data_IF_767462972111
#
_entry.id   IF_767462972111
#
_cell.length_a   1.000
_cell.length_b   1.000
_cell.length_c   1.000
_cell.angle_alpha   90.00
_cell.angle_beta   90.00
_cell.angle_gamma   90.00
#
_symmetry.space_group_name_H-M   'P 1'
#
loop_
_entity.id
_entity.type
_entity.pdbx_description
1 polymer ?
#
# COMPACT_ATOMS: atom_id res chain seq x y z
N UNK A 1 6.61 2.96 7.17
CA UNK A 1 6.43 1.99 7.76
C UNK A 1 5.83 0.93 7.42
N UNK A 2 5.56 0.13 6.19
CA UNK A 2 5.56 -0.62 5.73
C UNK A 2 6.74 -2.12 5.97
N UNK A 3 7.47 -1.49 5.31
CA UNK A 3 8.98 -2.48 6.01
C UNK A 3 9.15 -3.21 7.62
N UNK A 4 8.84 -1.89 8.55
CA UNK A 4 8.53 -2.04 9.71
C UNK A 4 7.84 -3.34 10.14
N UNK A 5 6.30 -3.17 9.62
CA UNK A 5 5.47 -3.94 10.24
C UNK A 5 5.52 -5.43 9.56
N UNK A 6 5.86 -5.41 8.37
CA UNK A 6 6.24 -6.83 8.18
C UNK A 6 7.69 -7.60 9.09
N UNK A 7 8.46 -6.74 9.29
CA UNK A 7 9.22 -7.09 10.30
C UNK A 7 8.85 -7.69 11.32
N UNK A 8 8.47 -9.05 11.32
CA UNK A 8 8.32 -10.21 12.49
C UNK A 8 9.30 -9.55 13.95
N UNK A 9 10.06 -9.15 13.96
CA UNK A 9 10.86 -9.14 14.93
C UNK A 9 11.03 -7.24 15.43
N UNK A 10 10.54 -6.97 14.66
CA UNK A 10 10.22 -5.14 15.10
C UNK A 10 9.05 -5.11 15.56
N UNK A 11 8.15 -5.86 15.04
CA UNK A 11 6.44 -5.45 15.26
C UNK A 11 6.03 -6.30 16.77
N UNK A 12 6.27 -7.26 16.65
CA UNK A 12 6.25 -8.11 17.95
C UNK A 12 6.67 -7.86 19.20
N UNK A 13 8.66 -6.86 19.22
CA UNK A 13 9.14 -6.54 20.30
C UNK A 13 9.42 -4.73 20.55
N UNK A 14 8.58 -4.14 19.15
CA UNK A 14 8.96 -2.69 19.35
C UNK A 14 7.75 -2.07 19.16
N UNK A 15 6.44 -2.77 18.38
CA UNK A 15 5.60 -2.00 18.30
C UNK A 15 4.87 -0.97 19.17
N UNK A 16 4.04 0.26 18.99
CA UNK A 16 3.71 1.07 20.13
C UNK A 16 2.61 1.61 19.22
N UNK A 17 1.13 2.03 20.10
CA UNK A 17 0.13 2.54 19.47
C UNK A 17 0.58 3.66 18.38
N UNK A 18 1.22 4.71 18.75
CA UNK A 18 1.58 6.06 18.08
C UNK A 18 1.92 5.11 16.54
N UNK A 19 2.26 4.13 16.60
CA UNK A 19 2.81 3.76 14.60
C UNK A 19 1.67 3.52 13.86
N UNK A 20 0.41 3.30 14.83
CA UNK A 20 -0.56 2.84 14.05
C UNK A 20 -1.31 4.71 13.37
N UNK A 21 -1.16 5.81 14.79
CA UNK A 21 -1.56 7.14 14.68
C UNK A 21 -0.95 7.61 13.83
N UNK A 22 0.80 7.17 13.41
CA UNK A 22 1.38 7.68 12.81
C UNK A 22 1.16 7.44 11.16
N UNK A 23 0.69 5.93 11.02
CA UNK A 23 0.31 5.75 10.11
C UNK A 23 -1.20 6.38 9.14
N UNK A 24 -2.38 6.50 10.40
CA UNK A 24 -3.30 7.19 10.02
C UNK A 24 -2.72 8.88 9.53
N UNK A 25 -1.89 9.05 10.35
CA UNK A 25 -1.68 10.79 10.09
C UNK A 25 -1.20 10.76 8.71
N UNK A 26 -0.42 10.03 8.47
CA UNK A 26 0.44 9.86 6.99
C UNK A 26 -0.60 9.82 5.70
N UNK A 27 -1.82 8.85 6.36
CA UNK A 27 -2.45 8.04 5.40
C UNK A 27 -3.66 9.42 4.57
N UNK A 28 -3.99 10.22 5.76
CA UNK A 28 -4.70 11.48 6.00
C UNK A 28 -4.42 12.35 4.94
N UNK A 29 -2.72 12.41 5.52
CA UNK A 29 -1.99 13.61 4.87
C UNK A 29 -1.91 13.17 3.16
N UNK A 30 -1.54 12.42 3.03
CA UNK A 30 -1.32 11.54 1.73
C UNK A 30 -2.78 11.84 0.63
N UNK A 31 -4.44 12.11 1.54
CA UNK A 31 -5.14 11.74 1.07
C UNK A 31 -5.95 13.43 0.57
N UNK A 32 -5.51 14.09 1.58
CA UNK A 32 -5.83 15.11 1.39
C UNK A 32 -4.56 16.30 0.40
N UNK A 33 -3.71 15.85 0.77
CA UNK A 33 -2.26 16.24 -0.24
C UNK A 33 -1.95 15.54 -1.05
N UNK A 34 -2.30 14.54 -1.82
CA UNK A 34 -1.36 13.67 -2.60
C UNK A 34 -1.40 13.65 -3.98
N UNK A 35 -2.37 14.58 -4.23
CA UNK A 35 -2.42 14.55 -6.15
C UNK A 35 -1.61 16.07 -6.48
N UNK A 36 -0.22 15.39 -6.50
CA UNK A 36 0.84 16.36 -6.72
C UNK A 36 0.67 16.92 -7.96
N UNK A 37 1.00 18.53 -8.31
CA UNK A 37 1.05 19.01 -9.86
C UNK A 37 2.30 18.30 -10.14
N UNK A 38 3.03 17.99 -9.81
CA UNK A 38 4.37 17.44 -10.32
C UNK A 38 4.37 16.14 -11.51
N UNK A 39 2.91 15.77 -11.31
CA UNK A 39 2.77 14.61 -11.86
C UNK A 39 2.62 13.34 -11.58
N UNK A 40 2.59 12.11 -12.49
CA UNK A 40 2.23 10.78 -11.95
C UNK A 40 3.48 10.01 -11.23
N UNK A 41 5.16 10.91 -11.06
CA UNK A 41 6.16 10.03 -11.09
C UNK A 41 5.92 9.28 -9.83
N UNK A 42 7.28 8.11 -9.25
CA UNK A 42 6.82 7.61 -8.52
C UNK A 42 7.59 8.37 -6.68
N UNK A 43 8.93 9.05 -7.10
CA UNK A 43 9.82 9.59 -6.23
C UNK A 43 9.08 10.73 -5.60
N UNK A 44 8.18 11.39 -6.19
CA UNK A 44 7.49 12.41 -5.73
C UNK A 44 6.25 12.97 -7.03
N UNK A 45 5.39 11.87 -6.76
CA UNK A 45 4.14 12.03 -7.59
C UNK A 45 3.22 10.91 -7.57
N UNK A 46 2.11 11.08 -7.46
CA UNK A 46 0.67 10.49 -7.42
C UNK A 46 0.93 8.97 -7.58
N UNK A 47 1.89 8.93 -8.43
CA UNK A 47 1.59 7.13 -8.01
C UNK A 47 2.68 6.76 -6.77
N UNK A 48 4.00 7.09 -6.42
CA UNK A 48 4.39 7.15 -5.27
C UNK A 48 3.44 7.19 -3.88
N UNK A 49 3.01 7.91 -3.76
CA UNK A 49 2.04 8.34 -2.76
C UNK A 49 0.99 7.33 -2.99
N UNK A 50 0.11 6.84 -4.11
CA UNK A 50 -0.66 5.91 -3.99
C UNK A 50 0.03 4.39 -3.39
N UNK A 51 0.65 4.19 -4.16
CA UNK A 51 1.21 2.74 -4.03
C UNK A 51 2.19 2.23 -2.32
N UNK A 52 2.65 3.70 -1.80
CA UNK A 52 2.39 3.63 0.04
C UNK A 52 1.35 3.35 0.37
N UNK A 53 0.32 4.15 0.49
CA UNK A 53 -1.09 3.23 0.96
C UNK A 53 -1.52 1.82 0.70
N UNK A 54 -1.47 1.68 -0.53
CA UNK A 54 -1.47 0.31 -1.45
C UNK A 54 -0.47 -0.47 -0.50
N UNK A 55 0.45 -0.33 0.07
CA UNK A 55 1.15 -1.43 0.83
C UNK A 55 0.48 -1.71 2.57
N UNK A 56 0.34 -0.17 3.12
CA UNK A 56 -0.64 -0.32 4.14
C UNK A 56 -1.88 -1.18 4.14
N UNK A 57 -2.54 -1.20 2.69
CA UNK A 57 -3.85 -1.84 3.05
C UNK A 57 -3.28 -3.61 3.10
N UNK A 58 -2.22 -4.16 2.18
CA UNK A 58 -1.57 -5.69 2.35
C UNK A 58 -1.07 -5.75 4.34
N UNK A 59 -0.72 -4.94 4.53
CA UNK A 59 -0.02 -4.45 5.98
C UNK A 59 -1.19 -5.08 6.63
N UNK A 60 -2.37 -4.78 6.85
CA UNK A 60 -3.72 -4.43 7.52
C UNK A 60 -4.60 -5.77 6.90
N UNK A 61 -4.57 -6.18 6.11
CA UNK A 61 -5.30 -6.88 5.62
C UNK A 61 -4.73 -8.47 5.80
N UNK A 62 -4.01 -8.75 5.68
CA UNK A 62 -3.24 -10.13 5.65
C UNK A 62 -1.87 -10.30 7.00
N UNK A 63 -1.59 -9.36 7.57
CA UNK A 63 -0.70 -9.18 8.76
C UNK A 63 -1.72 -9.39 10.18
N UNK A 64 -2.93 -9.89 10.55
CA UNK A 64 -3.54 -9.58 11.37
C UNK A 64 -3.15 -10.52 13.02
N UNK A 65 -2.47 -11.34 12.20
CA UNK A 65 -2.12 -12.39 13.86
C UNK A 65 -0.53 -11.62 14.39
N UNK A 66 0.11 -11.35 13.43
CA UNK A 66 1.01 -10.62 13.40
C UNK A 66 0.71 -8.89 14.76
N UNK A 67 -0.21 -8.20 14.22
CA UNK A 67 -0.76 -7.05 14.72
C UNK A 67 -1.36 -7.72 16.42
N UNK A 68 -2.33 -8.91 16.61
CA UNK A 68 -2.45 -9.07 17.65
C UNK A 68 -1.45 -8.80 18.44
N UNK A 69 -0.52 -10.45 18.22
CA UNK A 69 0.86 -10.54 18.88
C UNK A 69 1.33 -9.58 19.42
N UNK A 70 1.57 -7.92 18.33
CA UNK A 70 2.31 -7.05 18.93
C UNK A 70 1.78 -6.69 19.99
N UNK A 71 0.05 -6.14 19.83
CA UNK A 71 -0.69 -5.41 20.94
C UNK A 71 -0.62 -6.15 22.22
N UNK A 72 -0.76 -7.42 22.16
CA UNK A 72 -0.57 -8.03 23.23
C UNK A 72 0.80 -8.08 24.10
N UNK A 73 1.52 -8.27 23.41
CA UNK A 73 3.05 -7.85 24.05
C UNK A 73 3.31 -6.51 24.49
N UNK A 74 2.49 -5.64 23.78
CA UNK A 74 2.42 -4.05 24.38
C UNK A 74 1.94 -4.29 25.40
N UNK A 75 0.79 -4.40 25.97
CA UNK A 75 0.31 -4.64 26.70
C UNK A 75 0.74 -4.83 28.49
N UNK A 76 1.10 -6.66 27.65
CA UNK A 76 2.09 -6.92 28.56
C UNK A 76 2.97 -6.15 29.39
N UNK A 77 4.09 -5.47 28.39
CA UNK A 77 5.06 -4.61 28.61
C UNK A 77 4.81 -3.43 29.61
N UNK A 78 3.41 -2.90 28.73
CA UNK A 78 3.17 -1.64 29.39
C UNK A 78 2.51 -1.35 30.51
N UNK A 79 1.70 -2.30 30.75
CA UNK A 79 0.24 -2.36 31.69
C UNK A 79 -0.40 -1.48 31.42
N UNK A 80 -1.09 -1.18 30.53
CA UNK A 80 -2.02 -0.02 29.92
C UNK A 80 -3.00 -1.05 28.76
N UNK A 81 -4.05 -0.71 29.25
CA UNK A 81 -5.19 -0.87 28.24
C UNK A 81 -5.17 -0.23 27.27
N UNK A 82 -5.14 -0.69 25.60
CA UNK A 82 -5.08 -0.34 24.65
C UNK A 82 -6.42 -0.12 23.98
N UNK A 83 -7.88 -0.62 24.81
CA UNK A 83 -8.76 -0.68 23.83
C UNK A 83 -9.24 0.47 23.39
N UNK A 84 -9.26 1.77 24.07
CA UNK A 84 -10.01 2.40 23.92
C UNK A 84 -9.59 3.90 22.73
N UNK A 85 -7.86 3.55 22.63
CA UNK A 85 -7.05 4.58 22.48
C UNK A 85 -6.96 4.55 20.63
N UNK A 86 -7.11 3.42 19.88
CA UNK A 86 -6.76 3.26 18.75
C UNK A 86 -7.67 3.08 17.37
N UNK A 87 -7.47 4.15 16.15
CA UNK A 87 -8.25 4.08 15.22
C UNK A 87 -8.50 2.60 14.34
N UNK A 88 -9.72 2.42 14.10
CA UNK A 88 -10.13 1.29 13.32
C UNK A 88 -9.14 1.76 12.29
N UNK A 89 -8.12 1.33 11.51
CA UNK A 89 -7.54 1.48 10.20
C UNK A 89 -7.87 -0.59 10.24
N UNK A 90 -8.70 -0.55 8.60
CA UNK A 90 -8.46 -1.73 7.76
C UNK A 90 -7.87 -1.88 6.77
N UNK A 91 -7.76 -2.99 6.08
CA UNK A 91 -7.61 -3.26 4.83
C UNK A 91 -7.78 -2.28 4.04
N UNK A 92 -9.41 -2.17 4.15
CA UNK A 92 -10.38 -1.43 3.04
C UNK A 92 -9.91 -0.21 3.35
N UNK A 93 -9.94 0.66 3.89
CA UNK A 93 -9.70 1.98 4.65
C UNK A 93 -8.62 2.67 3.44
N UNK A 94 -7.27 1.75 3.38
CA UNK A 94 -6.26 1.69 2.56
C UNK A 94 -6.66 1.66 1.30
N UNK A 95 -7.09 0.86 0.90
CA UNK A 95 -7.26 0.38 -0.37
C UNK A 95 -8.11 1.28 -1.17
N UNK A 96 -8.95 1.62 -0.38
CA UNK A 96 -10.47 2.53 -1.46
C UNK A 96 -9.21 3.71 -1.69
N UNK A 97 -8.80 4.55 -1.05
CA UNK A 97 -7.65 5.47 -0.66
C UNK A 97 -6.41 5.17 -1.90
N UNK A 98 -6.28 4.35 -1.78
CA UNK A 98 -5.15 3.96 -2.98
C UNK A 98 -5.60 3.68 -4.40
N UNK A 99 -6.67 3.11 -4.55
CA UNK A 99 -7.63 3.16 -6.13
C UNK A 99 -7.71 4.28 -6.22
N UNK A 100 -8.65 5.11 -5.00
CA UNK A 100 -8.61 6.84 -5.92
C UNK A 100 -7.36 7.65 -6.31
N UNK A 101 -6.54 7.23 -5.86
CA UNK A 101 -5.00 8.30 -6.15
C UNK A 101 -4.99 7.31 -7.37
N UNK A 102 -4.60 6.44 -7.82
CA UNK A 102 -4.65 5.35 -8.67
C UNK A 102 -5.27 5.56 -10.23
N UNK A 103 -6.77 5.70 -9.94
CA UNK A 103 -7.50 5.91 -10.82
C UNK A 103 -7.29 7.84 -11.26
N UNK A 104 -7.45 8.78 -10.48
CA UNK A 104 -6.81 9.46 -10.70
C UNK A 104 -5.72 9.58 -11.88
N UNK A 105 -4.78 8.83 -11.27
CA UNK A 105 -2.81 9.21 -11.55
C UNK A 105 -3.16 9.18 -13.43
N UNK A 106 -4.34 8.06 -13.97
CA UNK A 106 -4.75 8.55 -15.35
C UNK A 106 -5.00 9.39 -16.27
N UNK A 107 -4.94 10.95 -14.82
CA UNK A 107 -5.11 12.50 -15.52
C UNK A 107 -3.87 12.34 -15.78
N UNK A 108 -2.61 12.27 -15.56
CA UNK A 108 -1.21 12.84 -15.47
C UNK A 108 -0.60 12.25 -16.58
N UNK A 109 -0.78 12.89 -18.11
CA UNK A 109 -0.64 12.57 -18.74
C UNK A 109 0.82 12.89 -19.33
N UNK A 110 1.39 12.06 -19.36
CA UNK A 110 3.36 12.20 -19.33
C UNK A 110 3.50 12.85 -20.69
N UNK A 111 2.56 13.33 -21.66
CA UNK A 111 3.07 14.18 -23.13
C UNK A 111 1.27 15.01 -23.00
N UNK A 112 1.34 16.18 -22.21
CA UNK A 112 -0.08 16.95 -22.36
C UNK A 112 0.94 17.75 -23.79
N UNK A 113 0.07 17.63 -24.71
CA UNK A 113 0.18 18.32 -26.25
C UNK A 113 -1.00 19.12 -26.18
N UNK A 114 -2.07 19.44 -24.98
CA UNK A 114 -3.44 20.13 -24.95
C UNK A 114 -2.68 21.69 -25.40
N UNK A 115 -3.30 22.73 -26.41
CA UNK A 115 -3.19 23.99 -26.56
C UNK A 115 -3.97 24.45 -25.53
N UNK A 116 -4.81 23.39 -24.60
CA UNK A 116 -5.96 23.85 -23.84
C UNK A 116 -5.42 23.32 -22.24
N UNK A 117 -5.40 24.43 -21.42
CA UNK A 117 -5.12 24.09 -19.84
C UNK A 117 -6.58 23.16 -19.57
N UNK A 118 -6.16 21.90 -19.50
CA UNK A 118 -6.82 20.75 -18.10
C UNK A 118 -6.88 21.80 -16.89
N UNK A 119 -7.57 21.03 -16.06
CA UNK A 119 -7.77 21.83 -15.01
C UNK A 119 -6.62 21.35 -14.07
N UNK A 120 -6.03 20.44 -14.27
CA UNK A 120 -4.82 20.14 -13.63
C UNK A 120 -3.42 19.99 -14.48
N UNK A 121 -2.45 21.24 -14.36
CA UNK A 121 -1.52 21.37 -14.94
C UNK A 121 -0.25 20.25 -14.09
N UNK A 122 -0.70 19.44 -14.47
CA UNK A 122 0.94 18.04 -14.41
C UNK A 122 1.66 18.61 -15.26
N UNK A 123 2.97 18.73 -14.54
CA UNK A 123 4.33 18.94 -15.15
C UNK A 123 4.87 17.90 -15.86
N UNK A 124 5.49 17.78 -17.51
CA UNK A 124 6.33 17.20 -17.96
C UNK A 124 7.51 16.48 -16.54
N UNK A 125 8.02 15.24 -16.55
CA UNK A 125 8.86 15.04 -16.18
C UNK A 125 10.42 15.49 -16.83
N UNK A 126 11.07 15.45 -15.88
CA UNK A 126 12.71 15.79 -16.46
C UNK A 126 13.20 14.80 -17.05
N UNK A 127 12.93 13.48 -17.25
CA UNK A 127 13.52 12.82 -17.54
C UNK A 127 12.04 11.17 -17.83
N UNK A 128 11.33 12.00 -18.79
CA UNK A 128 9.87 10.85 -18.70
C UNK A 128 10.27 9.64 -18.87
N UNK A 129 11.18 8.97 -19.16
CA UNK A 129 11.73 7.47 -19.69
C UNK A 129 12.03 6.63 -18.22
N UNK A 130 12.46 8.07 -17.20
CA UNK A 130 13.12 7.12 -15.75
C UNK A 130 11.96 6.75 -14.83
N UNK A 131 12.47 5.65 -14.52
CA UNK A 131 11.57 5.00 -13.28
C UNK A 131 11.31 5.96 -12.01
N UNK A 132 11.66 6.48 -11.89
CA UNK A 132 11.25 7.28 -10.56
C UNK A 132 10.53 8.51 -10.72
N UNK A 133 10.55 9.07 -12.10
CA UNK A 133 9.83 10.43 -12.44
C UNK A 133 9.10 10.48 -13.78
N UNK A 134 9.39 9.53 -14.56
CA UNK A 134 8.65 9.61 -16.04
C UNK A 134 7.58 8.26 -15.83
N UNK A 135 7.15 7.80 -16.99
CA UNK A 135 5.92 6.75 -17.53
C UNK A 135 6.36 5.44 -16.84
N UNK A 136 7.29 4.56 -16.25
CA UNK A 136 7.52 3.13 -16.07
C UNK A 136 7.14 3.63 -14.34
N UNK A 137 7.45 4.21 -13.74
CA UNK A 137 7.01 3.97 -12.14
C UNK A 137 5.49 4.05 -12.22
N UNK A 138 4.71 5.00 -12.86
CA UNK A 138 3.07 4.94 -12.97
C UNK A 138 2.50 3.28 -13.53
N UNK A 139 3.17 2.50 -14.64
CA UNK A 139 2.77 1.62 -15.09
C UNK A 139 2.88 0.29 -14.15
N UNK A 140 4.31 0.39 -13.53
CA UNK A 140 4.63 -0.91 -12.28
C UNK A 140 3.93 -0.28 -11.33
N UNK A 141 2.89 0.78 -10.59
CA UNK A 141 2.31 1.23 -9.79
C UNK A 141 1.08 0.69 -10.01
N UNK A 142 0.66 0.67 -11.51
CA UNK A 142 -0.65 -0.10 -11.72
C UNK A 142 -0.40 -1.81 -11.70
N UNK A 143 0.73 -2.25 -12.16
CA UNK A 143 0.38 -3.24 -12.50
C UNK A 143 0.25 -4.12 -10.58
N UNK A 144 1.43 -3.70 -9.88
CA UNK A 144 1.10 -3.89 -8.61
C UNK A 144 -0.34 -3.80 -7.84
N UNK A 145 -1.09 -2.81 -8.40
CA UNK A 145 -2.89 -2.41 -7.79
C UNK A 145 -3.46 -3.60 -8.68
N UNK A 146 -2.87 -4.40 -9.81
CA UNK A 146 -4.25 -5.19 -10.22
C UNK A 146 -3.60 -6.40 -9.72
N UNK A 147 -1.98 -6.50 -9.14
CA UNK A 147 -1.76 -7.94 -8.28
C UNK A 147 -3.15 -7.85 -6.78
N UNK A 148 -2.70 -6.68 -6.52
CA UNK A 148 -3.30 -6.54 -4.94
C UNK A 148 -5.18 -6.54 -5.37
N UNK A 149 -5.72 -5.94 -6.10
CA UNK A 149 -6.76 -6.23 -6.50
C UNK A 149 -7.47 -8.13 -6.42
N UNK A 150 -6.66 -8.82 -7.55
CA UNK A 150 -6.97 -9.55 -7.85
C UNK A 150 -6.74 -10.69 -6.15
N UNK A 151 -5.90 -10.58 -5.33
CA UNK A 151 -5.62 -10.85 -4.28
C UNK A 151 -6.33 -10.97 -3.17
N UNK A 152 -7.24 -9.56 -3.00
CA UNK A 152 -8.23 -9.38 -2.08
C UNK A 152 -9.64 -9.72 -2.83
N UNK A 153 -9.72 -9.50 -4.07
CA UNK A 153 -10.93 -10.62 -4.61
C UNK A 153 -10.79 -11.91 -4.25
N UNK A 154 -9.50 -12.61 -4.51
CA UNK A 154 -9.45 -14.00 -4.30
C UNK A 154 -10.08 -14.10 -2.55
N UNK A 155 -9.48 -13.44 -1.81
CA UNK A 155 -9.70 -13.17 -0.36
C UNK A 155 -10.93 -13.69 -0.24
N UNK A 156 -11.64 -12.50 -0.99
CA UNK A 156 -13.83 -12.31 -0.53
C UNK A 156 -13.98 -13.66 -1.08
N UNK A 157 -13.67 -14.35 -2.11
CA UNK A 157 -13.97 -15.42 -2.84
C UNK A 157 -14.18 -16.67 -1.52
N UNK A 158 -12.92 -16.87 -0.76
CA UNK A 158 -12.47 -17.66 -0.01
C UNK A 158 -13.51 -17.74 1.11
N UNK A 159 -13.10 -16.42 2.09
CA UNK A 159 -14.45 -16.23 2.84
C UNK A 159 -15.77 -16.05 2.63
N UNK A 160 -16.25 -16.22 1.56
CA UNK A 160 -17.93 -16.66 0.96
C UNK A 160 -18.11 -18.41 1.36
N UNK A 161 -16.86 -18.81 0.85
CA UNK A 161 -16.72 -20.02 1.13
C UNK A 161 -16.66 -20.52 2.52
N UNK A 162 -16.67 -19.67 4.01
CA UNK A 162 -16.03 -20.14 5.04
C UNK A 162 -14.83 -20.30 5.12
N UNK A 163 -14.06 -19.99 4.15
CA UNK A 163 -12.47 -20.38 4.40
C UNK A 163 -11.74 -18.70 4.63
N UNK A 164 -12.10 -18.77 5.74
CA UNK A 164 -11.87 -17.66 6.26
C UNK A 164 -10.19 -16.83 7.14
N UNK A 165 -9.37 -18.73 7.36
CA UNK A 165 -8.46 -18.48 8.36
C UNK A 165 -7.01 -18.05 7.20
N UNK A 166 -6.31 -17.61 7.99
CA UNK A 166 -4.69 -17.52 7.08
C UNK A 166 -4.17 -18.67 6.56
N UNK A 167 -4.60 -19.66 7.34
CA UNK A 167 -3.88 -21.16 6.96
C UNK A 167 -4.86 -21.58 5.38
N UNK A 168 -6.05 -20.95 5.02
CA UNK A 168 -6.51 -21.20 3.86
C UNK A 168 -6.30 -20.47 2.80
N UNK A 169 -6.09 -19.52 3.14
CA UNK A 169 -4.99 -18.35 2.06
C UNK A 169 -4.00 -19.01 1.56
N UNK A 170 -3.17 -19.65 3.07
CA UNK A 170 -1.57 -19.47 2.34
C UNK A 170 -1.74 -20.66 1.37
N UNK A 171 -2.91 -22.04 1.78
CA UNK A 171 -2.67 -23.04 1.05
C UNK A 171 -3.18 -22.78 -0.68
N UNK A 172 -3.67 -21.59 -0.88
CA UNK A 172 -4.90 -21.27 -2.01
C UNK A 172 -3.60 -21.19 -3.39
N UNK A 173 -3.75 -22.12 -4.16
CA UNK A 173 -2.54 -22.01 -5.66
C UNK A 173 -2.75 -20.60 -6.04
N UNK A 174 -3.91 -20.10 -6.17
CA UNK A 174 -4.13 -18.83 -6.82
C UNK A 174 -3.67 -17.55 -6.08
N UNK A 175 -3.62 -17.58 -4.89
CA UNK A 175 -3.57 -16.49 -3.61
C UNK A 175 -1.91 -16.87 -3.79
N UNK A 176 -1.01 -17.98 -3.88
CA UNK A 176 0.19 -18.06 -4.05
C UNK A 176 1.02 -17.77 -5.16
N UNK A 177 0.37 -17.56 -6.26
CA UNK A 177 0.49 -17.13 -7.75
C UNK A 177 1.07 -16.08 -7.47
N UNK A 178 -0.90 -14.88 -7.26
CA UNK A 178 -0.76 -13.41 -6.82
C UNK A 178 0.29 -13.03 -5.76
N UNK A 179 0.79 -13.43 -4.98
CA UNK A 179 1.64 -13.31 -3.87
C UNK A 179 3.36 -13.36 -4.69
N UNK A 180 3.47 -14.23 -5.21
CA UNK A 180 4.62 -14.51 -6.21
C UNK A 180 4.88 -12.86 -7.38
N UNK A 181 3.74 -12.73 -7.80
CA UNK A 181 3.61 -11.38 -8.88
C UNK A 181 3.70 -10.34 -7.55
N UNK A 182 3.43 -9.46 -6.94
CA UNK A 182 3.57 -8.65 -5.90
C UNK A 182 4.98 -8.28 -6.82
N UNK A 183 5.49 -6.89 -7.21
CA UNK A 183 6.62 -6.60 -7.69
C UNK A 183 7.38 -5.74 -6.18
N UNK A 184 6.57 -5.16 -5.25
CA UNK A 184 7.02 -4.49 -4.03
C UNK A 184 7.58 -2.56 -4.64
N UNK A 185 8.04 -2.10 -3.93
CA UNK A 185 8.25 -0.93 -4.12
C UNK A 185 9.32 -0.68 -4.54
N UNK A 186 9.90 -0.28 -6.23
CA UNK A 186 11.53 -0.63 -6.39
C UNK A 186 12.60 0.01 -6.30
N UNK A 187 12.07 0.80 -5.33
CA UNK A 187 13.00 1.94 -4.80
C UNK A 187 13.40 1.57 -3.36
N UNK A 188 12.92 0.59 -2.69
CA UNK A 188 12.67 0.08 -1.01
C UNK A 188 13.55 -0.86 -0.95
N UNK A 189 14.97 -1.17 -0.40
CA UNK A 189 15.48 -2.35 -0.04
C UNK A 189 14.74 -3.14 0.55
N UNK A 190 13.98 -4.40 0.84
CA UNK A 190 13.02 -5.29 1.17
C UNK A 190 11.56 -5.52 0.96
N UNK A 191 11.50 -5.03 0.09
CA UNK A 191 9.92 -4.60 -0.85
C UNK A 191 10.33 -4.92 -2.06
N UNK A 192 11.19 -6.13 -2.62
CA UNK A 192 11.38 -6.84 -3.79
C UNK A 192 10.02 -7.72 -3.77
N UNK A 193 10.19 -7.43 -5.47
CA UNK A 193 9.32 -8.88 -5.99
C UNK A 193 9.99 -10.19 -5.24
N UNK A 194 9.08 -11.14 -4.85
CA UNK A 194 9.06 -12.30 -4.23
C UNK A 194 9.58 -13.44 -5.33
N UNK A 195 9.14 -13.12 -6.75
CA UNK A 195 9.54 -14.18 -8.09
C UNK A 195 10.54 -13.67 -8.47
N UNK A 196 11.83 -12.93 -8.26
CA UNK A 196 12.69 -12.87 -8.74
C UNK A 196 13.49 -13.61 -8.49
N UNK A 197 13.90 -14.65 -8.86
CA UNK A 197 15.11 -15.97 -8.11
C UNK A 197 16.05 -16.20 -10.01
#
# INVERSE_FOLDING_TARGET
MACARRNSHLMTNHWQPEWDQAIQLATERIWEEGLLSKGGGLCHGISGNAWSVLLMHDCFEYDGELAEQAKHNYQARTQTDISSMQPELTGDYFLSRALSLMLHLRETRPYNTSPQSDSNDYRMPDNPYALTEGLPGPVCAWSESCVVIQARLRKMELDAKGETSAAARESDAVFQELESRHLGFPTLPYHRAVGMF
#
